data_IF_765636722902
#
_entry.id   IF_765636722902
#
_cell.length_a   1.000
_cell.length_b   1.000
_cell.length_c   1.000
_cell.angle_alpha   90.00
_cell.angle_beta   90.00
_cell.angle_gamma   90.00
#
_symmetry.space_group_name_H-M   'P 1'
#
loop_
_entity.id
_entity.type
_entity.pdbx_description
1 polymer ?
#
# COMPACT_ATOMS: atom_id res chain seq x y z
N UNK A 1 1.69 -33.11 -12.74
CA UNK A 1 0.42 -32.39 -12.38
C UNK A 1 1.27 -32.18 -11.04
N UNK A 2 0.97 -30.87 -10.83
CA UNK A 2 1.44 -29.94 -9.48
C UNK A 2 -0.11 -30.58 -8.51
N UNK A 3 0.04 -31.69 -7.65
CA UNK A 3 -1.18 -32.14 -7.01
C UNK A 3 -1.41 -30.99 -5.76
N UNK A 4 -0.05 -30.38 -5.42
CA UNK A 4 -0.58 -29.62 -4.01
C UNK A 4 -0.66 -28.09 -4.43
N UNK A 5 -1.12 -27.80 -5.42
CA UNK A 5 -1.73 -26.50 -6.34
C UNK A 5 -3.28 -27.03 -6.40
N UNK A 6 -3.48 -28.09 -7.05
CA UNK A 6 -4.86 -28.67 -7.27
C UNK A 6 -5.79 -28.57 -5.65
N UNK A 7 -4.65 -29.09 -4.98
CA UNK A 7 -5.55 -29.59 -3.18
C UNK A 7 -5.93 -28.00 -2.86
N UNK A 8 -4.84 -26.91 -3.00
CA UNK A 8 -5.11 -25.78 -2.75
C UNK A 8 -6.34 -24.76 -3.26
N UNK A 9 -6.24 -24.67 -4.70
CA UNK A 9 -6.96 -24.41 -5.53
C UNK A 9 -8.58 -24.67 -4.50
N UNK A 10 -8.77 -26.29 -4.69
CA UNK A 10 -9.71 -27.13 -3.90
C UNK A 10 -10.23 -26.47 -2.84
N UNK A 11 -9.66 -25.86 -2.20
CA UNK A 11 -9.66 -25.68 -0.74
C UNK A 11 -10.29 -24.53 -0.28
N UNK A 12 -9.60 -23.26 -1.59
CA UNK A 12 -10.24 -22.04 -2.06
C UNK A 12 -11.69 -21.91 -2.46
N UNK A 13 -12.10 -22.82 -2.82
CA UNK A 13 -13.59 -22.85 -3.88
C UNK A 13 -14.10 -23.02 -2.45
N UNK A 14 -15.26 -22.28 -2.09
CA UNK A 14 -16.51 -22.39 -1.55
C UNK A 14 -17.41 -23.00 -2.20
N UNK A 15 -17.75 -22.90 -3.65
CA UNK A 15 -18.64 -24.07 -4.03
C UNK A 15 -18.06 -25.60 -4.79
N UNK A 16 -16.89 -25.59 -4.05
CA UNK A 16 -16.27 -27.23 -3.97
C UNK A 16 -16.90 -27.80 -3.12
N UNK A 17 -17.99 -29.07 -3.32
CA UNK A 17 -18.98 -29.59 -2.58
C UNK A 17 -18.20 -30.74 -2.72
N UNK A 18 -17.69 -31.84 -1.79
CA UNK A 18 -17.51 -33.31 -1.95
C UNK A 18 -18.93 -33.66 -2.08
N UNK A 19 -18.71 -34.28 -3.34
CA UNK A 19 -20.04 -35.30 -3.25
C UNK A 19 -19.65 -36.92 -2.80
N UNK A 20 -20.44 -37.08 -2.38
CA UNK A 20 -20.36 -38.52 -2.18
C UNK A 20 -20.82 -39.66 -2.64
N UNK A 21 -21.47 -39.32 -4.50
CA UNK A 21 -21.14 -39.94 -5.14
C UNK A 21 -19.93 -40.20 -6.15
N UNK A 22 -18.76 -40.06 -5.55
CA UNK A 22 -17.30 -40.08 -6.36
C UNK A 22 -17.44 -41.20 -7.16
N UNK A 23 -17.03 -41.56 -8.05
CA UNK A 23 -16.43 -42.80 -9.03
C UNK A 23 -15.99 -44.03 -8.16
N UNK A 24 -16.22 -45.24 -8.62
CA UNK A 24 -15.34 -45.99 -7.76
C UNK A 24 -13.95 -45.62 -8.20
N UNK A 25 -12.87 -45.18 -7.94
CA UNK A 25 -11.60 -45.51 -8.33
C UNK A 25 -10.72 -46.43 -7.93
N UNK A 26 -9.57 -46.56 -9.12
CA UNK A 26 -8.56 -47.59 -8.16
C UNK A 26 -7.57 -47.07 -7.80
N UNK A 27 -7.03 -47.07 -6.52
CA UNK A 27 -6.25 -46.72 -5.27
C UNK A 27 -5.17 -47.37 -5.96
N UNK A 28 -4.25 -46.66 -6.52
CA UNK A 28 -2.41 -47.04 -6.92
C UNK A 28 -1.38 -47.01 -5.95
N UNK A 29 -1.01 -47.27 -5.01
CA UNK A 29 -0.11 -46.93 -4.07
C UNK A 29 1.27 -47.31 -4.37
N UNK A 30 1.82 -46.25 -4.17
CA UNK A 30 3.06 -46.23 -3.96
C UNK A 30 4.30 -45.27 -3.23
N UNK A 31 5.45 -45.47 -3.11
CA UNK A 31 6.22 -45.04 -2.45
C UNK A 31 7.52 -44.54 -3.30
N UNK A 32 7.91 -43.30 -2.63
CA UNK A 32 9.63 -42.20 -3.05
C UNK A 32 10.15 -42.73 -2.27
N UNK A 33 10.69 -44.28 -2.30
CA UNK A 33 11.69 -44.50 -0.96
C UNK A 33 12.77 -43.94 -2.38
N UNK A 34 13.55 -43.17 -1.45
CA UNK A 34 14.98 -42.94 -1.81
C UNK A 34 15.75 -41.47 -2.47
N UNK A 35 14.28 -40.80 -3.01
CA UNK A 35 14.62 -39.55 -3.98
C UNK A 35 14.57 -38.43 -3.06
N UNK A 36 14.14 -38.50 -1.82
CA UNK A 36 14.41 -36.95 -1.32
C UNK A 36 14.77 -36.87 0.47
N UNK A 37 15.66 -38.13 0.46
CA UNK A 37 15.97 -38.31 1.59
C UNK A 37 17.46 -38.15 2.53
N UNK A 38 18.44 -38.15 1.05
CA UNK A 38 20.19 -37.78 1.65
C UNK A 38 20.75 -36.52 1.14
N UNK A 39 20.33 -36.04 0.36
CA UNK A 39 20.98 -34.65 -0.18
C UNK A 39 20.13 -33.11 -0.08
N UNK A 40 20.77 -32.38 0.53
CA UNK A 40 20.04 -30.47 0.14
C UNK A 40 20.64 -30.33 -1.20
N UNK A 41 21.26 -30.67 -2.06
CA UNK A 41 21.95 -30.93 -3.54
C UNK A 41 21.19 -30.76 -4.71
N UNK A 42 19.77 -30.31 -4.51
CA UNK A 42 19.23 -30.50 -5.67
C UNK A 42 18.38 -29.39 -6.00
N UNK A 43 18.66 -27.91 -5.38
CA UNK A 43 17.97 -26.78 -5.18
C UNK A 43 18.60 -26.38 -6.69
N UNK A 44 19.81 -26.81 -7.15
CA UNK A 44 20.26 -26.12 -8.49
C UNK A 44 20.07 -27.14 -9.61
N UNK A 45 19.83 -28.48 -9.66
CA UNK A 45 19.36 -29.80 -10.34
C UNK A 45 17.88 -29.46 -11.01
N UNK A 46 16.92 -28.93 -9.86
CA UNK A 46 15.47 -29.64 -10.44
C UNK A 46 15.40 -28.76 -11.44
N UNK A 47 14.83 -28.97 -12.55
CA UNK A 47 14.66 -28.01 -13.48
C UNK A 47 12.37 -28.29 -13.49
N UNK A 48 12.19 -27.04 -12.77
CA UNK A 48 11.01 -27.22 -12.35
C UNK A 48 10.10 -26.57 -13.89
N UNK A 49 9.15 -27.23 -13.72
CA UNK A 49 8.36 -26.77 -15.13
C UNK A 49 7.56 -25.99 -15.04
N UNK A 50 7.46 -25.73 -13.42
CA UNK A 50 6.81 -24.11 -13.10
C UNK A 50 7.34 -23.03 -13.05
N UNK A 51 6.47 -22.00 -13.98
CA UNK A 51 7.24 -20.83 -14.42
C UNK A 51 6.48 -19.59 -13.09
N UNK A 52 6.95 -19.09 -12.57
CA UNK A 52 6.87 -18.10 -11.74
C UNK A 52 7.29 -16.79 -12.26
N UNK A 53 6.09 -15.98 -13.13
CA UNK A 53 5.97 -14.74 -13.31
C UNK A 53 6.71 -13.85 -12.12
N UNK A 54 7.32 -12.83 -12.37
CA UNK A 54 7.96 -11.76 -11.40
C UNK A 54 6.99 -10.84 -10.73
N UNK A 55 6.30 -10.38 -11.57
CA UNK A 55 4.76 -9.40 -11.30
C UNK A 55 3.64 -10.39 -11.77
N UNK A 56 3.04 -11.05 -10.79
CA UNK A 56 2.09 -12.03 -10.98
C UNK A 56 0.96 -11.25 -10.89
N UNK A 57 1.19 -10.04 -10.17
CA UNK A 57 -0.43 -9.35 -10.13
C UNK A 57 -0.47 -8.11 -11.70
N UNK A 58 0.94 -8.12 -12.43
CA UNK A 58 0.91 -7.10 -13.51
C UNK A 58 0.99 -7.91 -14.54
N UNK A 59 -0.53 -7.43 -15.32
CA UNK A 59 -0.92 -8.00 -17.17
C UNK A 59 0.55 -7.55 -17.78
N UNK A 60 0.88 -8.64 -18.41
CA UNK A 60 1.92 -8.54 -20.13
C UNK A 60 1.26 -7.57 -21.11
N UNK A 61 0.20 -7.82 -21.19
CA UNK A 61 -0.65 -6.86 -22.40
C UNK A 61 -0.84 -5.55 -21.73
N UNK A 62 -0.72 -4.58 -22.20
CA UNK A 62 -1.03 -2.66 -22.44
C UNK A 62 -2.05 -2.46 -22.12
N UNK A 63 -3.01 -3.18 -23.33
CA UNK A 63 -5.00 -2.63 -22.72
C UNK A 63 -4.98 -3.36 -21.83
N UNK A 64 -4.65 -4.72 -21.34
CA UNK A 64 -5.16 -5.36 -20.17
C UNK A 64 -4.41 -4.74 -18.80
N UNK A 65 -3.44 -4.13 -18.90
CA UNK A 65 -3.04 -3.14 -17.90
C UNK A 65 -3.93 -1.96 -17.38
N UNK A 66 -3.79 -1.09 -18.62
CA UNK A 66 -4.52 0.12 -18.41
C UNK A 66 -6.17 -0.26 -17.86
N UNK A 67 -6.99 -1.32 -18.76
CA UNK A 67 -8.05 -1.32 -18.41
C UNK A 67 -7.79 -2.31 -16.35
N UNK A 68 -7.19 -2.77 -16.37
CA UNK A 68 -6.89 -3.14 -14.45
C UNK A 68 -6.45 -1.96 -13.91
N UNK A 69 -5.83 -1.20 -14.05
CA UNK A 69 -5.56 -0.14 -13.28
C UNK A 69 -6.19 1.08 -12.92
N UNK A 70 -7.39 1.39 -14.28
CA UNK A 70 -8.73 1.69 -13.96
C UNK A 70 -9.91 1.13 -12.87
N UNK A 71 -9.70 -0.23 -12.88
CA UNK A 71 -10.84 -0.92 -12.33
C UNK A 71 -10.48 -0.72 -10.98
N UNK A 72 -8.86 -0.90 -10.64
CA UNK A 72 -8.46 -0.86 -9.42
C UNK A 72 -8.62 0.11 -8.79
N UNK A 73 -8.53 2.04 -9.37
CA UNK A 73 -8.54 2.66 -9.20
C UNK A 73 -10.26 3.05 -8.89
N UNK A 74 -11.04 2.21 -9.25
CA UNK A 74 -12.55 2.50 -9.20
C UNK A 74 -12.85 2.26 -7.87
N UNK A 75 -12.34 0.57 -7.89
CA UNK A 75 -12.63 0.28 -6.58
C UNK A 75 -12.43 0.66 -5.18
N UNK A 76 -11.04 1.72 -5.31
CA UNK A 76 -10.40 2.21 -3.90
C UNK A 76 -11.06 3.08 -4.24
N UNK A 77 -11.99 4.21 -5.01
CA UNK A 77 -12.49 4.82 -5.04
C UNK A 77 -13.55 5.15 -4.25
N UNK A 78 -14.58 4.08 -4.96
CA UNK A 78 -15.85 3.25 -4.19
C UNK A 78 -15.36 3.13 -2.96
N UNK A 79 -14.99 2.09 -2.22
CA UNK A 79 -14.62 2.01 -1.04
C UNK A 79 -14.63 3.34 -0.15
N UNK A 80 -13.85 4.43 -0.70
CA UNK A 80 -13.50 5.41 0.33
C UNK A 80 -14.44 6.52 0.32
N UNK A 81 -15.04 6.66 -1.04
CA UNK A 81 -16.30 7.66 -1.75
C UNK A 81 -17.79 7.27 -0.35
N UNK A 82 -17.39 5.29 -0.73
CA UNK A 82 -18.80 5.20 0.06
C UNK A 82 -18.42 5.12 2.02
N UNK A 83 -17.23 5.48 2.23
CA UNK A 83 -17.01 5.30 3.96
C UNK A 83 -17.52 6.66 4.12
N UNK A 84 -16.63 7.88 3.18
CA UNK A 84 -16.65 9.43 3.59
C UNK A 84 -18.34 9.47 3.81
N UNK A 85 -19.53 9.44 2.51
CA UNK A 85 -20.86 9.18 2.40
C UNK A 85 -21.45 9.20 3.67
N UNK A 86 -21.15 7.71 4.16
CA UNK A 86 -21.53 7.26 5.26
C UNK A 86 -21.63 8.09 6.53
N UNK A 87 -20.54 8.58 6.52
CA UNK A 87 -19.70 9.16 8.16
C UNK A 87 -20.07 10.81 7.34
N UNK A 88 -21.05 11.02 6.32
CA UNK A 88 -20.92 12.34 6.24
C UNK A 88 -19.50 13.00 6.64
N UNK A 89 -18.53 13.01 6.42
CA UNK A 89 -16.83 13.61 6.85
C UNK A 89 -16.38 14.11 5.19
N UNK A 90 -16.57 15.11 5.26
CA UNK A 90 -16.21 16.14 4.05
C UNK A 90 -14.80 16.45 4.34
N UNK A 91 -13.88 16.23 5.28
CA UNK A 91 -12.36 16.10 5.52
C UNK A 91 -11.45 14.63 5.31
N UNK A 92 -10.38 14.77 4.82
CA UNK A 92 -9.50 13.34 4.61
C UNK A 92 -7.66 14.28 5.16
N UNK A 93 -7.45 13.56 6.22
CA UNK A 93 -6.00 13.64 6.27
C UNK A 93 -5.06 12.91 6.28
N UNK A 94 -3.93 13.01 4.99
CA UNK A 94 -2.72 12.42 4.48
C UNK A 94 -1.32 12.90 5.03
N UNK A 95 -0.75 11.79 5.25
CA UNK A 95 0.96 11.77 5.24
C UNK A 95 1.88 11.70 3.71
N UNK A 96 1.98 13.02 3.26
CA UNK A 96 2.82 12.88 1.83
C UNK A 96 4.28 12.99 2.08
N UNK A 97 4.86 11.88 1.88
CA UNK A 97 5.93 11.43 2.05
C UNK A 97 7.05 11.61 0.69
N UNK A 98 6.32 12.22 -0.59
CA UNK A 98 6.91 11.96 -1.59
C UNK A 98 7.00 10.96 -2.60
N UNK A 99 6.50 9.42 -1.56
CA UNK A 99 6.93 8.20 -2.18
C UNK A 99 5.59 8.34 -2.71
N UNK A 100 5.66 6.40 -3.80
CA UNK A 100 4.55 6.02 -4.60
C UNK A 100 3.23 5.84 -3.80
N UNK A 101 3.58 5.23 -2.67
CA UNK A 101 2.46 4.45 -1.95
C UNK A 101 1.32 6.22 -1.31
N UNK A 102 2.01 6.98 -1.02
CA UNK A 102 1.12 8.42 -0.75
C UNK A 102 0.91 9.05 -1.65
N UNK A 103 1.72 9.12 -2.71
CA UNK A 103 0.61 9.82 -3.84
C UNK A 103 -0.46 8.82 -4.41
N UNK A 104 -0.27 7.29 -4.05
CA UNK A 104 -1.38 6.60 -4.25
C UNK A 104 -2.14 6.99 -3.81
N UNK A 105 -2.45 7.34 -2.58
CA UNK A 105 -3.55 7.28 -1.61
C UNK A 105 -3.75 8.57 -1.80
N UNK A 106 -3.25 9.50 -1.80
CA UNK A 106 -4.07 11.00 -2.41
C UNK A 106 -4.69 11.01 -3.79
N UNK A 107 -4.14 10.20 -4.72
CA UNK A 107 -4.87 10.29 -6.04
C UNK A 107 -6.36 9.74 -5.91
N UNK A 108 -6.49 8.75 -4.88
CA UNK A 108 -7.35 7.84 -4.75
C UNK A 108 -8.50 9.12 -4.37
N UNK A 109 -7.76 9.56 -3.14
CA UNK A 109 -8.67 10.33 -1.94
C UNK A 109 -9.35 11.88 -2.94
N UNK A 110 -8.55 12.08 -3.96
CA UNK A 110 -9.37 12.93 -4.92
C UNK A 110 -10.28 12.89 -5.62
N UNK A 111 -9.81 11.70 -6.36
CA UNK A 111 -11.02 11.11 -7.08
C UNK A 111 -12.18 10.59 -5.89
N UNK A 112 -12.58 10.50 -4.81
CA UNK A 112 -13.37 10.02 -4.22
C UNK A 112 -13.90 11.39 -3.73
N UNK A 113 -13.31 12.59 -3.61
CA UNK A 113 -13.86 13.83 -3.40
C UNK A 113 -14.45 14.17 -4.55
N UNK A 114 -14.01 14.01 -5.84
CA UNK A 114 -14.46 14.75 -7.06
C UNK A 114 -16.11 13.32 -7.49
N UNK A 115 -15.78 12.50 -7.01
CA UNK A 115 -17.01 12.09 -6.89
C UNK A 115 -17.83 12.19 -6.17
N UNK A 116 -17.86 13.07 -5.14
CA UNK A 116 -18.81 13.28 -4.50
C UNK A 116 -19.37 14.75 -4.18
N UNK A 117 -18.57 15.22 -5.31
CA UNK A 117 -18.81 16.98 -5.51
C UNK A 117 -18.14 17.71 -4.25
N UNK A 118 -17.00 17.11 -3.32
CA UNK A 118 -16.28 17.56 -2.22
C UNK A 118 -15.21 18.38 -2.58
N UNK A 119 -14.79 19.33 -2.02
CA UNK A 119 -13.97 20.53 -2.37
C UNK A 119 -12.88 20.06 -2.26
N UNK A 120 -11.77 19.78 -3.16
CA UNK A 120 -10.49 19.22 -3.07
C UNK A 120 -9.45 19.71 -1.77
N UNK A 121 -9.82 21.22 -1.34
CA UNK A 121 -9.62 21.94 -0.50
C UNK A 121 -9.70 20.75 1.25
N UNK A 122 -10.77 20.32 1.10
CA UNK A 122 -11.08 19.69 2.22
C UNK A 122 -10.00 18.18 2.75
N UNK A 123 -8.98 18.10 1.77
CA UNK A 123 -8.26 17.42 1.54
C UNK A 123 -6.66 17.70 2.11
N UNK A 124 -6.43 17.39 3.67
CA UNK A 124 -5.18 18.16 3.44
C UNK A 124 -3.77 17.13 3.56
N UNK A 125 -3.17 17.55 2.91
CA UNK A 125 -1.51 16.81 2.62
C UNK A 125 -0.82 17.16 3.69
N UNK A 126 0.17 16.53 4.57
CA UNK A 126 0.86 16.63 5.33
C UNK A 126 2.65 16.45 5.12
N UNK A 127 3.30 17.40 4.72
CA UNK A 127 4.57 16.77 4.55
C UNK A 127 5.39 17.00 6.55
N UNK A 128 6.07 15.96 6.66
CA UNK A 128 6.77 15.95 7.81
C UNK A 128 7.59 15.59 8.08
N UNK A 129 8.50 16.18 7.73
CA UNK A 129 10.61 15.97 7.40
C UNK A 129 10.72 15.38 8.77
N UNK A 130 11.52 14.69 8.73
CA UNK A 130 12.28 14.09 9.87
C UNK A 130 13.61 14.09 9.53
N UNK A 131 14.64 13.38 10.45
CA UNK A 131 16.47 13.08 10.33
C UNK A 131 16.63 12.74 8.80
N UNK A 132 16.01 11.92 8.25
CA UNK A 132 16.44 11.10 6.67
C UNK A 132 15.46 11.79 5.96
N UNK A 133 15.01 13.23 5.61
CA UNK A 133 14.12 13.79 4.60
C UNK A 133 14.76 14.35 3.48
N UNK A 134 14.71 14.56 2.28
CA UNK A 134 15.43 14.62 0.99
C UNK A 134 14.82 16.47 0.59
N UNK A 135 15.46 17.51 0.02
CA UNK A 135 14.68 18.25 -0.43
C UNK A 135 13.85 17.91 -1.34
N UNK A 136 14.51 16.82 -2.37
CA UNK A 136 13.70 16.45 -3.40
C UNK A 136 12.34 16.16 -3.20
N UNK A 137 12.04 15.03 -2.57
CA UNK A 137 10.86 14.35 -1.66
C UNK A 137 10.14 15.36 -1.25
N UNK A 138 10.55 16.64 -0.66
CA UNK A 138 9.99 17.46 -0.45
C UNK A 138 9.59 18.42 -1.04
N UNK A 139 9.90 18.73 -2.20
CA UNK A 139 9.28 19.67 -3.61
C UNK A 139 8.15 18.99 -4.28
N UNK A 140 8.80 17.92 -4.85
CA UNK A 140 7.62 17.05 -5.09
C UNK A 140 6.08 17.09 -4.68
N UNK A 141 5.93 16.61 -3.02
CA UNK A 141 5.20 16.62 -2.30
C UNK A 141 4.19 18.07 -2.17
N UNK A 142 4.88 18.80 -2.14
CA UNK A 142 4.38 20.00 -2.08
C UNK A 142 4.20 20.43 -3.84
N UNK A 143 4.32 20.29 -4.83
CA UNK A 143 4.06 20.05 -6.06
C UNK A 143 2.39 19.34 -6.46
N UNK A 144 2.85 18.41 -6.20
CA UNK A 144 1.56 17.55 -6.03
C UNK A 144 0.61 18.38 -6.10
N UNK A 145 0.96 18.72 -4.62
CA UNK A 145 -0.59 18.82 -3.23
C UNK A 145 -0.82 20.04 -4.24
N UNK A 146 -0.13 20.81 -4.64
CA UNK A 146 -0.84 22.18 -5.52
C UNK A 146 -1.69 22.22 -6.51
N UNK A 147 -0.41 21.15 -7.43
CA UNK A 147 -1.48 21.06 -8.94
C UNK A 147 -2.72 20.39 -8.73
N UNK A 148 -2.68 19.74 -7.79
CA UNK A 148 -4.05 18.43 -7.69
C UNK A 148 -5.51 19.65 -6.40
N UNK A 149 -4.79 20.28 -6.26
CA UNK A 149 -6.04 21.65 -6.01
C UNK A 149 -5.92 21.12 -4.15
N UNK A 150 -5.41 20.25 -3.73
CA UNK A 150 -5.74 19.89 -2.34
C UNK A 150 -5.00 20.90 -0.98
N UNK A 151 -5.02 20.93 0.16
CA UNK A 151 -4.54 21.82 1.05
C UNK A 151 -3.01 21.04 1.72
N UNK A 152 -2.13 22.27 1.51
CA UNK A 152 -0.81 21.22 1.99
C UNK A 152 -0.34 22.14 3.19
N UNK A 153 0.19 21.05 4.38
CA UNK A 153 0.59 21.82 5.26
C UNK A 153 1.89 21.13 6.05
N UNK A 154 2.97 21.97 6.06
CA UNK A 154 4.08 21.18 6.77
C UNK A 154 4.52 21.25 7.95
N UNK A 155 5.12 20.42 8.48
CA UNK A 155 4.66 19.77 10.15
C UNK A 155 5.99 19.10 10.41
N UNK A 156 7.32 19.72 10.77
CA UNK A 156 8.89 19.31 11.40
C UNK A 156 8.03 18.49 12.33
N UNK A 157 8.99 17.12 12.68
CA UNK A 157 8.66 16.57 13.26
C UNK A 157 10.69 16.74 14.20
N UNK A 158 11.42 17.06 13.97
CA UNK A 158 12.84 17.53 14.67
C UNK A 158 12.33 17.13 16.58
N UNK A 159 12.01 18.85 16.97
CA UNK A 159 12.32 19.40 17.92
C UNK A 159 11.03 17.97 18.81
N UNK A 160 10.29 17.56 18.20
CA UNK A 160 9.08 16.90 19.02
C UNK A 160 10.02 15.11 19.25
N UNK A 161 10.54 14.75 18.19
CA UNK A 161 11.58 13.69 18.11
C UNK A 161 12.60 13.74 19.24
N UNK A 162 13.60 14.91 18.96
CA UNK A 162 14.43 14.93 19.71
C UNK A 162 14.37 15.21 21.15
N UNK A 163 13.16 15.99 21.45
CA UNK A 163 12.17 15.64 23.12
C UNK A 163 12.18 14.79 23.59
N UNK A 164 11.92 13.68 22.74
CA UNK A 164 11.47 12.61 23.16
C UNK A 164 12.70 11.61 22.85
N UNK A 165 13.54 11.64 22.80
CA UNK A 165 15.04 10.57 22.65
C UNK A 165 15.74 11.04 23.69
N UNK A 166 15.79 13.09 24.61
CA UNK A 166 16.04 13.14 25.51
C UNK A 166 15.36 12.42 26.75
N UNK A 167 13.90 12.43 26.60
CA UNK A 167 13.09 11.99 27.54
C UNK A 167 13.44 10.30 27.91
N UNK A 168 13.68 9.64 26.83
CA UNK A 168 13.74 8.02 26.81
C UNK A 168 15.80 7.66 26.71
N UNK A 169 16.31 8.82 26.92
CA UNK A 169 17.57 8.76 27.12
C UNK A 169 18.52 8.09 26.12
N UNK A 170 17.88 7.76 24.61
CA UNK A 170 18.00 7.09 23.81
C UNK A 170 19.35 8.41 23.16
N UNK A 171 20.10 7.63 22.35
CA UNK A 171 21.15 8.35 21.49
C UNK A 171 21.04 8.72 20.31
N UNK A 172 20.90 9.97 19.89
CA UNK A 172 20.52 10.27 18.60
C UNK A 172 21.41 9.78 17.54
N UNK A 173 22.97 9.51 18.00
CA UNK A 173 23.22 8.90 16.40
C UNK A 173 23.19 7.11 16.43
N UNK A 174 23.01 6.65 17.26
CA UNK A 174 22.13 5.26 17.06
C UNK A 174 21.20 5.73 16.70
N UNK A 175 21.44 4.75 15.20
CA UNK A 175 20.03 4.62 14.29
C UNK A 175 19.73 3.69 14.34
N UNK A 176 18.78 3.01 15.59
CA UNK A 176 18.38 1.99 15.70
C UNK A 176 16.84 1.97 15.23
N UNK A 177 16.35 0.69 15.82
CA UNK A 177 14.83 0.47 15.60
C UNK A 177 13.77 1.53 16.49
N UNK A 178 14.91 2.15 17.88
CA UNK A 178 13.73 2.60 18.38
C UNK A 178 14.15 4.43 17.70
N UNK A 179 15.47 4.78 17.15
CA UNK A 179 15.34 6.39 16.11
C UNK A 179 14.18 6.09 14.82
N UNK A 180 14.09 4.75 14.28
CA UNK A 180 13.18 4.61 13.15
C UNK A 180 11.59 4.75 14.07
N UNK A 181 11.64 3.96 14.64
CA UNK A 181 10.16 3.78 15.66
C UNK A 181 9.69 5.11 15.57
N UNK A 182 10.50 6.18 16.57
CA UNK A 182 10.06 7.34 17.23
C UNK A 182 9.59 8.39 16.21
N UNK A 183 10.08 8.46 15.14
CA UNK A 183 9.62 9.58 14.20
C UNK A 183 8.26 8.76 13.46
N UNK A 184 7.90 7.31 13.38
CA UNK A 184 7.27 6.97 12.56
C UNK A 184 5.80 7.16 13.65
N UNK A 185 5.76 6.75 14.90
CA UNK A 185 4.71 7.19 15.96
C UNK A 185 4.16 9.32 15.95
N UNK A 186 5.39 9.73 15.68
CA UNK A 186 5.47 11.12 16.04
C UNK A 186 4.75 11.64 15.23
N UNK A 187 4.71 10.92 12.82
CA UNK A 187 4.28 11.31 12.25
C UNK A 187 2.25 10.87 12.43
N UNK A 188 2.37 9.96 12.95
CA UNK A 188 1.31 9.11 12.86
C UNK A 188 0.31 9.92 14.21
N UNK A 189 0.77 10.34 15.71
CA UNK A 189 0.09 11.23 16.24
C UNK A 189 -0.74 12.53 15.66
N UNK A 190 0.71 13.28 14.55
CA UNK A 190 0.03 14.29 14.18
C UNK A 190 -1.14 14.40 13.12
N UNK A 191 -0.92 13.17 12.12
CA UNK A 191 -2.21 13.01 11.82
C UNK A 191 -3.01 12.94 12.17
N UNK A 192 -3.23 12.07 13.10
CA UNK A 192 -4.83 11.34 14.20
C UNK A 192 -5.17 13.01 14.82
N UNK A 193 -4.14 13.65 14.93
CA UNK A 193 -4.73 14.91 15.82
C UNK A 193 -4.84 16.15 14.80
N UNK A 194 -4.65 16.47 13.77
CA UNK A 194 -4.79 16.81 12.79
C UNK A 194 -6.45 16.51 11.55
N UNK A 195 -6.68 15.03 11.74
CA UNK A 195 -7.63 14.43 11.23
C UNK A 195 -8.92 15.06 12.24
N UNK A 196 -8.58 14.87 13.93
CA UNK A 196 -9.51 15.19 14.83
C UNK A 196 -10.33 16.72 15.00
N UNK A 197 -9.00 17.76 14.45
CA UNK A 197 -9.28 18.80 14.64
C UNK A 197 -10.11 19.52 13.19
N UNK A 198 -9.93 18.48 11.94
CA UNK A 198 -10.82 19.20 11.00
C UNK A 198 -12.17 18.31 10.78
N UNK A 199 -12.42 17.23 11.50
CA UNK A 199 -13.43 16.56 11.85
C UNK A 199 -13.62 15.42 10.85
N UNK A 200 -12.22 14.79 10.38
CA UNK A 200 -12.03 14.52 9.15
C UNK A 200 -11.64 12.79 9.56
N UNK A 201 -10.82 11.71 8.11
CA UNK A 201 -10.51 10.86 8.57
C UNK A 201 -8.85 10.93 8.40
N UNK A 202 -8.44 10.55 9.05
CA UNK A 202 -6.68 9.90 8.46
C UNK A 202 -6.68 8.68 7.67
N UNK A 203 -6.40 9.16 5.92
CA UNK A 203 -5.94 7.71 5.24
C UNK A 203 -4.87 7.56 5.13
N UNK A 204 -4.71 6.02 5.29
CA UNK A 204 -3.58 5.20 4.96
C UNK A 204 -2.84 4.80 3.91
N UNK A 205 -1.44 4.76 3.97
CA UNK A 205 -0.68 4.80 2.71
C UNK A 205 -0.42 3.08 2.00
N UNK A 206 -0.27 2.23 3.97
CA UNK A 206 0.43 1.25 3.90
C UNK A 206 -0.86 0.33 2.55
N UNK A 207 0.74 -0.38 1.61
CA UNK A 207 0.17 -1.13 0.77
C UNK A 207 -0.10 -2.39 1.15
N UNK A 208 -0.57 -3.74 0.67
CA UNK A 208 -0.85 -5.06 0.50
C UNK A 208 0.65 -6.20 0.70
N UNK A 209 1.16 -5.06 0.50
CA UNK A 209 3.13 -6.57 0.64
C UNK A 209 3.36 -6.24 1.91
N UNK A 210 3.17 -4.31 2.43
CA UNK A 210 3.74 -4.32 3.98
C UNK A 210 3.04 -4.92 4.75
N UNK A 211 1.41 -5.11 4.89
CA UNK A 211 0.72 -5.94 5.27
C UNK A 211 0.82 -7.20 5.98
N UNK A 212 1.56 -7.97 3.99
CA UNK A 212 1.64 -9.56 4.09
C UNK A 212 2.67 -9.61 4.89
N UNK A 213 3.74 -8.65 4.83
CA UNK A 213 5.07 -8.61 5.38
C UNK A 213 5.10 -8.46 7.18
N UNK A 214 4.41 -7.47 7.45
CA UNK A 214 4.48 -6.63 8.45
C UNK A 214 5.46 -6.09 8.70
N UNK A 215 5.62 -5.57 7.53
CA UNK A 215 6.69 -4.54 7.23
C UNK A 215 6.56 -2.99 7.74
N UNK A 216 5.78 -2.26 9.33
CA UNK A 216 5.00 -1.81 9.69
C UNK A 216 5.88 -1.22 11.17
N UNK A 217 6.23 0.27 11.21
CA UNK A 217 6.18 0.34 12.70
C UNK A 217 4.71 0.30 13.58
N UNK A 218 4.95 -0.83 14.55
CA UNK A 218 4.02 -0.63 15.66
C UNK A 218 3.17 0.50 16.38
N UNK A 219 2.06 0.71 16.42
CA UNK A 219 1.29 1.92 16.45
C UNK A 219 2.18 3.21 15.85
N UNK A 220 2.38 3.01 14.58
CA UNK A 220 2.69 3.90 13.73
C UNK A 220 2.27 3.94 12.20
N UNK A 221 3.27 3.95 11.29
CA UNK A 221 2.79 4.17 9.72
C UNK A 221 1.92 3.42 9.43
N UNK A 222 1.56 1.96 9.84
CA UNK A 222 0.35 1.65 9.33
C UNK A 222 -1.31 1.70 10.24
N UNK A 223 -1.06 2.72 10.89
CA UNK A 223 -1.99 3.19 11.80
C UNK A 223 -2.62 4.03 10.63
N UNK A 224 -4.35 4.12 10.53
CA UNK A 224 -4.88 5.07 9.94
C UNK A 224 -6.44 4.47 10.11
N UNK A 225 -7.46 5.69 9.80
CA UNK A 225 -8.98 5.46 9.72
C UNK A 225 -10.02 4.60 8.90
N UNK A 226 -8.42 5.23 7.30
CA UNK A 226 -8.81 4.30 6.31
C UNK A 226 -7.78 4.15 5.41
N UNK A 227 -7.68 2.81 5.38
CA UNK A 227 -6.14 2.43 4.54
C UNK A 227 -6.51 2.08 3.21
N UNK A 228 -6.76 2.83 2.00
CA UNK A 228 -7.03 2.88 0.52
C UNK A 228 -6.22 1.67 -0.03
N UNK A 229 -4.56 1.77 0.18
CA UNK A 229 -3.95 0.95 -0.71
C UNK A 229 -3.76 -0.65 0.07
N UNK A 230 -4.18 -0.76 1.11
CA UNK A 230 -4.29 -2.47 1.52
C UNK A 230 -5.07 -3.54 0.96
N UNK A 231 -5.32 -3.86 -0.32
CA UNK A 231 -5.68 -4.65 -1.04
C UNK A 231 -4.33 -4.32 -2.29
N UNK A 232 -3.40 -3.62 -2.74
CA UNK A 232 -2.91 -3.31 -3.82
C UNK A 232 -1.63 -3.67 -3.34
N UNK A 233 -0.95 -4.72 -4.14
CA UNK A 233 0.53 -5.04 -3.78
C UNK A 233 1.41 -4.10 -4.56
N UNK A 234 2.34 -4.11 -3.88
CA UNK A 234 3.56 -3.14 -4.08
C UNK A 234 4.07 -3.37 -5.64
N UNK A 235 4.33 -3.92 -6.27
CA UNK A 235 4.51 -4.15 -7.67
C UNK A 235 3.46 -3.14 -8.92
N UNK A 236 1.94 -3.42 -8.55
CA UNK A 236 0.68 -2.55 -9.53
C UNK A 236 1.02 -1.08 -8.73
N UNK A 237 1.36 -0.45 -7.59
CA UNK A 237 1.40 0.83 -7.17
C UNK A 237 1.93 1.66 -8.25
N UNK A 238 3.14 1.05 -8.60
CA UNK A 238 3.71 2.10 -9.65
C UNK A 238 3.10 2.19 -10.68
N UNK A 239 2.67 1.02 -11.38
CA UNK A 239 1.54 0.89 -12.34
C UNK A 239 0.54 1.75 -12.79
N UNK A 240 -0.12 1.99 -11.24
CA UNK A 240 -1.66 2.57 -10.70
C UNK A 240 -0.93 4.02 -11.08
N UNK A 241 -0.03 4.58 -10.02
CA UNK A 241 0.83 5.68 -10.02
C UNK A 241 0.91 6.39 -11.60
N UNK A 242 1.62 5.36 -12.43
CA UNK A 242 2.13 6.02 -13.98
C UNK A 242 1.08 6.25 -14.66
N UNK A 243 -0.05 4.96 -14.83
CA UNK A 243 -1.00 5.19 -15.45
C UNK A 243 -2.14 6.38 -14.94
N UNK A 244 -2.34 7.28 -13.76
CA UNK A 244 -2.69 8.27 -13.15
C UNK A 244 -1.84 9.09 -13.78
N UNK A 245 -0.82 8.78 -13.89
CA UNK A 245 0.06 10.76 -14.61
C UNK A 245 -0.51 10.66 -16.14
N UNK A 246 -0.79 9.27 -16.83
CA UNK A 246 -0.95 9.53 -18.21
C UNK A 246 -2.19 10.33 -18.06
N UNK A 247 -3.73 9.55 -17.33
CA UNK A 247 -4.91 10.12 -17.50
C UNK A 247 -5.09 11.55 -17.15
N UNK A 248 -3.88 12.10 -16.24
CA UNK A 248 -4.24 13.63 -15.25
C UNK A 248 -3.43 14.07 -16.43
N UNK A 249 -2.47 14.14 -16.78
CA UNK A 249 -1.56 14.91 -18.21
C UNK A 249 -1.06 16.17 -17.04
N UNK A 250 -0.39 16.50 -18.50
CA UNK A 250 0.32 18.19 -18.15
C UNK A 250 1.65 17.95 -17.07
N UNK A 251 1.37 19.00 -16.28
CA UNK A 251 2.39 19.08 -14.95
C UNK A 251 1.98 18.24 -13.85
N UNK A 252 0.92 17.89 -13.58
CA UNK A 252 0.58 16.75 -12.99
C UNK A 252 1.29 15.32 -13.22
N UNK A 253 1.73 15.01 -14.37
CA UNK A 253 2.41 13.72 -15.12
C UNK A 253 3.49 14.30 -14.71
N UNK A 254 4.36 15.33 -15.06
CA UNK A 254 5.53 15.59 -14.59
C UNK A 254 6.06 15.35 -13.16
N UNK A 255 5.61 15.74 -12.46
CA UNK A 255 5.04 15.81 -11.12
C UNK A 255 5.46 13.87 -10.50
N UNK A 256 4.46 13.33 -11.45
CA UNK A 256 4.27 12.01 -10.80
C UNK A 256 5.42 11.34 -12.01
N UNK A 257 6.10 11.43 -12.75
CA UNK A 257 6.94 10.58 -12.87
C UNK A 257 8.83 10.96 -12.44
N UNK A 258 9.12 12.25 -12.13
CA UNK A 258 9.55 12.54 -11.59
C UNK A 258 10.39 11.69 -9.81
#
# INVERSE_FOLDING_TARGET
VDLDRLVAERRRSTTWTRTDDAPEATTVEFSFEGVLAEEPVLRDALDIDRVFPRAPFVPADHGDLAERCETILDLQTAGLKTRLAHTGTKAAVIGLSGGLDSTLALLVTVRAFDALGLPRTGITAVSMPGFGTTHRTKSNAESLARDLGVSFREVSIHAAVEQHFKDIEHDPAVQDVTYENSQARERTQILMDLANQAGGFVIGTGDLSELALGWATYNGDHMSMYAVNASVPKTLVRHLVRYAADVFGGRIAEVLLD
#
